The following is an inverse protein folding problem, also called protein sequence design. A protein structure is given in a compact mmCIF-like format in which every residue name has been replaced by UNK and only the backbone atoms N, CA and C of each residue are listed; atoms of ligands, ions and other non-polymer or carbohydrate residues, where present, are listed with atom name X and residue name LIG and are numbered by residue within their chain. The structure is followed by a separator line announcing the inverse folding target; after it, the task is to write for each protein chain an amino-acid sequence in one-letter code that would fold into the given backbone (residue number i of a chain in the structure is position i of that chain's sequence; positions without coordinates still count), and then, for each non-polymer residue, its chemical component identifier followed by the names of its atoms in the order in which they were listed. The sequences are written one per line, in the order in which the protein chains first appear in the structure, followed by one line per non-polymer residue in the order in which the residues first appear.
data_IF_631731744656
#
_entry.id   IF_631731744656
#
_cell.length_a   1.000
_cell.length_b   1.000
_cell.length_c   1.000
_cell.angle_alpha   90.00
_cell.angle_beta   90.00
_cell.angle_gamma   90.00
#
_symmetry.space_group_name_H-M   'P 1'
#
loop_
_entity.id
_entity.type
_entity.pdbx_description
1 polymer ?
#
# COMPACT_ATOMS: atom_id res chain seq x y z
N UNK A 1 13.70 -23.82 13.45
CA UNK A 1 13.49 -22.67 14.33
C UNK A 1 12.90 -21.75 14.31
N UNK A 2 11.68 -21.52 15.10
CA UNK A 2 10.53 -20.21 14.99
C UNK A 2 11.38 -19.35 14.33
N UNK A 3 11.24 -18.48 13.47
CA UNK A 3 11.43 -16.80 13.14
C UNK A 3 10.38 -16.27 13.79
N UNK A 4 10.92 -15.35 13.56
CA UNK A 4 9.83 -13.89 14.12
C UNK A 4 10.71 -12.48 13.46
N UNK A 5 9.55 -11.65 12.66
CA UNK A 5 10.19 -10.73 12.68
C UNK A 5 8.86 -9.50 12.77
N UNK A 6 9.34 -8.07 13.10
CA UNK A 6 8.80 -6.82 13.34
C UNK A 6 9.38 -6.10 12.91
N UNK A 7 8.98 -5.20 11.72
CA UNK A 7 9.43 -3.88 10.96
C UNK A 7 8.63 -3.35 10.33
N UNK A 8 8.90 -1.36 10.37
CA UNK A 8 8.17 -1.02 10.29
C UNK A 8 8.88 -0.06 9.33
N UNK A 9 8.51 0.43 8.28
CA UNK A 9 9.15 1.61 7.49
C UNK A 9 8.59 3.09 7.21
N UNK A 10 8.91 3.88 6.46
CA UNK A 10 8.47 5.44 6.55
C UNK A 10 9.31 5.75 5.11
N UNK A 11 9.01 6.07 3.87
CA UNK A 11 9.32 6.94 3.14
C UNK A 11 8.42 8.07 2.58
N UNK A 12 8.74 8.65 1.97
CA UNK A 12 8.43 10.40 1.75
C UNK A 12 9.56 11.46 0.83
N UNK A 13 8.71 12.61 0.48
CA UNK A 13 9.45 13.60 0.02
C UNK A 13 8.41 14.57 -0.11
N UNK A 14 8.88 15.77 -0.30
CA UNK A 14 8.09 16.93 0.16
C UNK A 14 8.87 18.23 -0.84
N UNK A 15 7.64 18.99 -1.48
CA UNK A 15 8.96 19.84 -2.61
C UNK A 15 8.81 21.46 -1.87
N UNK A 16 9.79 21.98 -2.03
CA UNK A 16 9.74 23.50 -1.42
C UNK A 16 8.74 24.37 -2.53
N UNK A 17 8.38 25.31 -1.41
CA UNK A 17 7.88 26.40 -2.80
C UNK A 17 9.01 27.41 -3.79
N UNK A 18 8.30 27.09 -4.83
CA UNK A 18 8.92 27.23 -6.24
C UNK A 18 9.26 26.44 -7.06
N UNK A 19 8.92 25.03 -6.47
CA UNK A 19 9.11 23.59 -7.12
C UNK A 19 7.89 22.93 -7.79
N UNK A 20 6.64 23.48 -7.73
CA UNK A 20 5.08 23.22 -8.03
C UNK A 20 5.08 22.80 -9.48
N UNK A 21 4.93 21.45 -9.94
CA UNK A 21 4.84 21.54 -10.78
C UNK A 21 3.22 20.70 -10.79
N UNK A 22 2.43 20.60 -12.47
CA UNK A 22 0.87 20.09 -12.53
C UNK A 22 1.10 18.53 -11.91
N UNK A 23 -0.02 18.34 -11.43
CA UNK A 23 -0.18 16.74 -10.40
C UNK A 23 1.05 16.63 -9.63
N UNK A 24 2.20 17.14 -9.28
CA UNK A 24 3.28 16.67 -8.38
C UNK A 24 2.60 17.12 -6.85
N UNK A 25 2.72 16.25 -5.96
CA UNK A 25 2.30 16.44 -4.49
C UNK A 25 2.83 17.32 -4.11
N UNK A 26 2.56 18.25 -2.92
CA UNK A 26 3.47 19.16 -2.49
C UNK A 26 4.00 17.81 -1.33
N UNK A 27 3.78 16.73 -0.72
CA UNK A 27 3.82 15.76 -0.16
C UNK A 27 3.60 14.41 -0.19
N UNK A 28 4.58 13.89 -0.27
CA UNK A 28 4.02 12.00 0.01
C UNK A 28 4.95 11.62 0.37
N UNK A 29 3.97 10.75 1.33
CA UNK A 29 4.46 9.75 2.45
C UNK A 29 3.62 8.44 2.03
N UNK A 30 4.83 7.06 2.37
CA UNK A 30 4.13 5.99 3.02
C UNK A 30 4.79 5.49 3.93
N UNK A 31 3.64 4.61 4.65
CA UNK A 31 4.35 4.14 6.17
C UNK A 31 3.70 2.63 6.00
N UNK A 32 4.67 1.80 6.39
CA UNK A 32 4.21 0.32 6.35
C UNK A 32 5.03 -0.29 8.06
N UNK A 33 3.72 -1.20 8.14
CA UNK A 33 3.93 -1.97 9.15
C UNK A 33 4.21 -3.62 8.57
N UNK A 34 5.02 -4.64 9.21
CA UNK A 34 4.90 -5.69 8.61
C UNK A 34 5.21 -6.56 9.78
N UNK A 35 4.39 -8.17 9.92
CA UNK A 35 4.55 -8.52 11.05
C UNK A 35 5.49 -9.78 10.53
N UNK A 36 6.07 -10.96 10.46
CA UNK A 36 6.35 -11.76 10.09
C UNK A 36 6.83 -13.01 10.79
N UNK A 37 6.17 -14.58 10.62
CA UNK A 37 6.29 -15.62 11.76
C UNK A 37 6.47 -16.67 10.84
N UNK A 38 7.88 -17.50 10.68
CA UNK A 38 7.82 -18.39 10.09
C UNK A 38 8.60 -19.41 10.91
N UNK A 39 8.09 -20.98 10.80
CA UNK A 39 8.39 -22.11 11.03
C UNK A 39 8.78 -23.32 9.61
N UNK A 40 9.22 -24.31 10.02
CA UNK A 40 9.48 -25.00 9.01
C UNK A 40 8.65 -25.87 8.24
N UNK A 41 7.46 -25.26 8.44
CA UNK A 41 6.17 -25.66 7.85
C UNK A 41 4.92 -24.76 7.76
N UNK A 42 5.08 -23.75 8.43
CA UNK A 42 4.16 -22.59 8.00
C UNK A 42 4.85 -21.17 8.19
N UNK A 43 4.18 -20.13 7.41
CA UNK A 43 4.64 -19.01 7.35
C UNK A 43 3.29 -17.81 7.15
N UNK A 44 3.50 -16.56 8.22
CA UNK A 44 2.67 -15.62 7.90
C UNK A 44 3.47 -14.64 8.00
N UNK A 45 2.82 -13.93 6.79
CA UNK A 45 3.44 -12.63 6.74
C UNK A 45 2.16 -11.57 6.56
N UNK A 46 1.94 -10.47 7.44
CA UNK A 46 0.98 -9.59 7.71
C UNK A 46 2.15 -8.25 7.48
N UNK A 47 1.11 -7.20 6.04
CA UNK A 47 1.88 -6.08 5.70
C UNK A 47 0.48 -4.81 5.96
N UNK A 48 0.47 -3.84 6.70
CA UNK A 48 -0.23 -3.04 6.63
C UNK A 48 0.31 -1.65 6.19
N UNK A 49 0.12 -1.19 5.21
CA UNK A 49 0.13 0.31 4.33
C UNK A 49 -0.64 1.52 4.46
N UNK A 50 0.06 2.25 4.81
CA UNK A 50 -0.69 3.99 4.43
C UNK A 50 0.55 4.35 3.46
N UNK A 51 -0.62 4.99 2.36
CA UNK A 51 0.26 6.48 1.79
C UNK A 51 -0.76 7.58 2.07
N UNK A 52 -0.13 8.68 1.99
CA UNK A 52 -0.91 9.73 1.87
C UNK A 52 -0.21 10.60 0.75
N UNK A 53 -1.15 11.16 0.49
CA UNK A 53 -0.47 12.50 -1.08
C UNK A 53 -1.58 13.54 -0.12
N UNK A 54 -0.12 14.91 -0.06
CA UNK A 54 -0.78 15.54 -0.15
C UNK A 54 -1.42 16.48 -1.00
N UNK A 55 -1.74 17.87 -1.06
CA UNK A 55 -2.13 18.61 -2.14
C UNK A 55 -1.37 18.92 -3.42
N UNK A 56 -2.04 18.87 -4.27
CA UNK A 56 -1.53 19.40 -5.70
C UNK A 56 -2.23 20.64 -6.34
N UNK A 57 -1.67 20.58 -7.26
CA UNK A 57 -2.40 21.68 -8.51
C UNK A 57 -2.22 21.48 -10.30
N UNK A 58 -3.54 21.13 -10.45
CA UNK A 58 -3.92 21.06 -11.63
C UNK A 58 -3.13 21.90 -12.72
N UNK A 59 -3.34 21.18 -14.06
CA UNK A 59 -2.78 22.56 -15.05
C UNK A 59 -3.16 23.86 -15.23
N UNK A 60 -4.92 24.32 -14.59
CA UNK A 60 -4.82 25.68 -14.39
C UNK A 60 -4.36 26.10 -13.08
N UNK A 61 -3.97 25.79 -12.08
CA UNK A 61 -3.30 26.18 -11.22
C UNK A 61 -4.43 25.65 -9.55
N UNK A 62 -5.47 24.84 -9.88
CA UNK A 62 -6.69 24.80 -9.01
C UNK A 62 -5.70 23.50 -8.18
N UNK A 63 -6.36 23.61 -6.93
CA UNK A 63 -5.96 22.73 -5.90
C UNK A 63 -6.80 21.32 -6.08
N UNK A 64 -6.37 20.42 -6.21
CA UNK A 64 -6.87 18.55 -6.02
C UNK A 64 -5.63 18.43 -4.46
N UNK A 65 -7.70 17.75 -4.14
CA UNK A 65 -7.83 17.63 -2.52
C UNK A 65 -6.45 16.20 -2.45
N UNK A 66 -6.15 16.53 -1.43
CA UNK A 66 -5.32 15.38 -0.77
C UNK A 66 -6.08 14.07 0.03
N UNK A 67 -5.33 13.01 -0.28
CA UNK A 67 -5.89 11.56 -0.04
C UNK A 67 -4.83 10.84 1.16
N UNK A 68 -5.67 10.10 1.74
CA UNK A 68 -4.99 8.52 2.37
C UNK A 68 -5.32 7.16 2.50
N UNK A 69 -4.59 6.48 1.85
CA UNK A 69 -5.00 5.15 1.38
C UNK A 69 -4.87 3.62 2.05
N UNK A 70 -5.14 3.34 2.92
CA UNK A 70 -4.99 2.33 4.04
C UNK A 70 -4.50 0.69 3.20
N UNK A 71 -4.16 0.00 3.32
CA UNK A 71 -4.07 -1.32 2.14
C UNK A 71 -3.35 -2.26 3.36
N UNK A 72 -3.82 -3.72 3.29
CA UNK A 72 -3.49 -4.77 3.94
C UNK A 72 -3.10 -5.99 3.00
N UNK A 73 -2.09 -6.66 3.22
CA UNK A 73 -1.87 -7.90 2.92
C UNK A 73 -1.72 -8.93 3.45
N UNK A 74 -1.92 -10.05 3.56
CA UNK A 74 -1.93 -11.50 4.40
C UNK A 74 -1.63 -12.34 3.60
N UNK A 75 -0.31 -12.69 3.95
CA UNK A 75 -0.01 -14.31 3.60
C UNK A 75 0.15 -15.26 4.17
N UNK A 76 -0.34 -16.65 4.14
CA UNK A 76 -0.24 -17.40 5.15
C UNK A 76 0.54 -18.99 3.79
N UNK A 77 1.59 -19.29 3.80
CA UNK A 77 2.12 -20.61 3.45
C UNK A 77 2.21 -21.56 4.32
N UNK A 78 1.75 -22.97 3.55
CA UNK A 78 1.78 -24.13 4.79
C UNK A 78 2.32 -24.96 3.75
N UNK A 79 3.35 -25.63 3.90
CA UNK A 79 4.54 -26.42 3.07
C UNK A 79 4.59 -25.40 1.75
N UNK A 80 4.22 -26.34 0.97
CA UNK A 80 4.02 -25.73 -0.80
C UNK A 80 2.57 -25.09 -1.07
N UNK A 81 1.79 -24.38 -0.23
CA UNK A 81 0.79 -23.83 -0.59
C UNK A 81 0.77 -22.73 -0.60
N UNK A 82 0.29 -21.90 -0.45
CA UNK A 82 0.35 -20.31 -0.33
C UNK A 82 -0.96 -19.35 -0.73
N UNK A 83 -1.61 -19.32 0.66
CA UNK A 83 -3.19 -18.11 0.53
C UNK A 83 -2.49 -16.68 0.41
N UNK A 84 -2.85 -15.76 -0.36
CA UNK A 84 -2.68 -14.50 -0.37
C UNK A 84 -3.50 -13.99 -0.16
N UNK A 85 -4.04 -12.92 0.75
CA UNK A 85 -5.66 -12.17 1.17
C UNK A 85 -4.80 -10.63 0.40
N UNK A 86 -5.48 -9.64 0.21
CA UNK A 86 -5.18 -8.66 -0.30
C UNK A 86 -6.44 -7.68 0.00
N UNK A 87 -6.54 -6.69 0.70
CA UNK A 87 -7.57 -5.66 0.47
C UNK A 87 -6.65 -4.40 0.89
N UNK A 88 -6.98 -3.80 -0.76
CA UNK A 88 -6.69 -2.31 -0.90
C UNK A 88 -7.78 -1.31 -0.54
N UNK A 89 -7.14 -0.46 -0.21
CA UNK A 89 -8.16 1.00 -0.27
C UNK A 89 -9.19 0.80 1.28
N UNK A 90 -8.90 -0.08 2.10
CA UNK A 90 -9.77 -0.28 2.90
C UNK A 90 -10.90 0.31 3.48
N UNK A 91 -10.65 1.42 3.58
CA UNK A 91 -11.63 2.94 3.49
C UNK A 91 -12.75 3.45 3.10
N UNK A 92 -12.62 2.61 1.69
CA UNK A 92 -13.09 3.08 0.58
C UNK A 92 -12.98 4.40 -0.12
N UNK A 93 -12.23 5.08 -0.07
CA UNK A 93 -11.33 6.46 -0.04
C UNK A 93 -12.22 6.67 -1.45
N UNK A 94 -12.44 7.50 -2.48
CA UNK A 94 -13.00 8.56 -3.15
C UNK A 94 -11.76 9.09 -3.77
N UNK A 95 -10.61 8.85 -4.72
CA UNK A 95 -9.71 9.31 -4.42
C UNK A 95 -9.18 9.38 -6.15
N UNK A 96 -8.00 10.50 -6.54
CA UNK A 96 -7.58 10.78 -8.23
C UNK A 96 -6.52 11.88 -7.76
N UNK A 97 -5.25 11.12 -8.84
CA UNK A 97 -4.04 11.72 -9.01
C UNK A 97 -4.19 12.78 -9.68
N UNK A 98 -5.06 12.53 -10.64
CA UNK A 98 -5.42 13.83 -11.86
C UNK A 98 -7.34 13.67 -11.86
N UNK A 99 -7.30 14.92 -11.95
CA UNK A 99 -8.89 15.40 -11.72
C UNK A 99 -9.95 14.60 -13.13
N UNK A 100 -10.76 14.28 -12.33
CA UNK A 100 -12.08 13.49 -13.09
C UNK A 100 -11.60 12.20 -13.65
N UNK A 101 -10.39 11.54 -12.86
CA UNK A 101 -9.31 9.87 -13.06
C UNK A 101 -9.60 9.32 -11.53
N UNK A 102 -11.08 9.28 -11.33
CA UNK A 102 -11.54 8.49 -9.97
C UNK A 102 -10.53 6.88 -10.40
N UNK A 103 -9.48 7.02 -8.95
CA UNK A 103 -8.95 5.50 -9.01
C UNK A 103 -9.60 4.34 -8.45
N UNK A 104 -8.66 3.44 -8.60
CA UNK A 104 -9.63 1.93 -8.02
C UNK A 104 -10.23 1.93 -6.45
N UNK A 105 -11.90 1.66 -6.06
CA UNK A 105 -12.43 1.81 -5.10
C UNK A 105 -11.62 0.58 -4.25
N UNK A 106 -12.46 0.23 -2.95
CA UNK A 106 -12.25 -0.55 -2.31
C UNK A 106 -11.56 -1.97 -2.83
N UNK A 107 -10.84 -2.89 -2.91
CA UNK A 107 -11.04 -3.97 -3.65
C UNK A 107 -9.71 -5.27 -2.96
N UNK A 108 -11.04 -6.02 -2.95
CA UNK A 108 -10.54 -7.68 -2.18
C UNK A 108 -9.49 -8.29 -3.21
N UNK A 109 -8.84 -9.42 -2.90
CA UNK A 109 -8.14 -9.96 -4.04
C UNK A 109 -7.95 -11.43 -3.12
N UNK A 110 -8.60 -12.65 -3.23
CA UNK A 110 -7.88 -13.89 -2.86
C UNK A 110 -7.21 -14.84 -4.01
N UNK A 111 -5.99 -15.19 -3.43
CA UNK A 111 -4.94 -16.02 -4.14
C UNK A 111 -4.51 -16.85 -3.62
N UNK A 112 -4.48 -18.33 -4.62
CA UNK A 112 -4.19 -19.81 -3.92
C UNK A 112 -2.76 -19.99 -4.89
N UNK A 113 -2.03 -20.37 -4.42
CA UNK A 113 -1.15 -20.55 -5.17
C UNK A 113 -0.33 -22.20 -4.50
N UNK A 114 -0.38 -23.00 -5.14
CA UNK A 114 0.13 -24.49 -4.95
C UNK A 114 1.85 -24.54 -5.31
N UNK A 115 2.63 -24.58 -5.35
CA UNK A 115 3.98 -25.65 -6.09
C UNK A 115 3.62 -26.93 -5.88
N UNK A 116 4.25 -27.89 -7.27
CA UNK A 116 3.56 -29.32 -6.82
C UNK A 116 4.96 -29.82 -7.40
N UNK A 117 6.23 -29.09 -7.08
CA UNK A 117 7.52 -29.69 -7.21
C UNK A 117 9.02 -29.11 -6.26
N UNK A 118 9.58 -30.50 -5.95
CA UNK A 118 11.03 -30.00 -5.28
C UNK A 118 11.77 -29.93 -6.79
#
# INVERSE_FOLDING_TARGET
RPEFALAAGYSGNYLFKGDSLPFIPKGNSSIFISFKRKTERFALDLILQEQFVDIRQDIYGQEVLPFRILSAVGTVRFLTLSFILRFDNILDENYAYIPDYTMAPRHLNFTVKWEFWD
#
